data_IF_336015904894
#
_entry.id   IF_336015904894
#
_cell.length_a   1.000
_cell.length_b   1.000
_cell.length_c   1.000
_cell.angle_alpha   90.00
_cell.angle_beta   90.00
_cell.angle_gamma   90.00
#
_symmetry.space_group_name_H-M   'P 1'
#
loop_
_entity.id
_entity.type
_entity.pdbx_description
1 polymer ?
#
# COMPACT_ATOMS: atom_id res chain seq x y z
N UNK A 1 -20.35 -3.17 0.77
CA UNK A 1 -19.73 -2.67 -0.42
C UNK A 1 -18.38 -2.45 0.65
N UNK A 2 -16.79 -2.52 -0.32
CA UNK A 2 -15.87 -2.12 0.36
C UNK A 2 -15.29 -1.08 -0.38
N UNK A 3 -14.74 0.10 0.22
CA UNK A 3 -14.19 1.13 -0.10
C UNK A 3 -13.08 1.90 0.40
N UNK A 4 -11.77 1.91 -0.91
CA UNK A 4 -10.93 2.68 -0.37
C UNK A 4 -11.48 4.40 -0.60
N UNK A 5 -10.53 5.10 0.57
CA UNK A 5 -11.26 6.22 0.69
C UNK A 5 -10.08 7.17 0.16
N UNK A 6 -8.94 6.38 -0.09
CA UNK A 6 -7.94 7.32 -0.76
C UNK A 6 -8.02 8.12 -1.99
N UNK A 7 -7.61 8.89 -2.47
CA UNK A 7 -8.35 9.51 -4.03
C UNK A 7 -7.71 8.77 -5.21
N UNK A 8 -5.85 8.78 -4.58
CA UNK A 8 -4.80 8.36 -5.52
C UNK A 8 -4.75 6.96 -4.95
N UNK A 9 -5.15 6.19 -5.51
CA UNK A 9 -4.47 4.72 -4.65
C UNK A 9 -3.61 3.97 -5.20
N UNK A 10 -3.64 4.70 -6.99
CA UNK A 10 -2.70 3.79 -7.51
C UNK A 10 -1.32 4.85 -7.82
N UNK A 11 -1.07 5.83 -7.20
CA UNK A 11 -0.06 6.97 -6.99
C UNK A 11 0.54 7.44 -7.89
N UNK A 12 -0.11 7.69 -8.65
CA UNK A 12 -0.05 8.49 -9.52
C UNK A 12 0.00 9.69 -10.00
N UNK A 13 -0.22 10.62 -8.64
CA UNK A 13 0.42 12.30 -8.14
C UNK A 13 1.86 11.88 -7.35
N UNK A 14 2.66 12.39 -7.13
CA UNK A 14 4.02 12.84 -6.17
C UNK A 14 3.16 13.25 -4.84
N UNK A 15 3.80 12.97 -3.70
CA UNK A 15 3.44 12.59 -2.53
C UNK A 15 4.54 14.12 -1.79
N UNK A 16 3.64 14.50 -0.77
CA UNK A 16 4.34 15.24 0.46
C UNK A 16 5.87 14.65 1.15
N UNK A 17 6.93 15.29 1.23
CA UNK A 17 7.80 14.95 1.64
C UNK A 17 8.69 15.54 2.87
N UNK A 18 8.87 14.62 3.78
CA UNK A 18 9.82 15.91 4.75
C UNK A 18 11.48 14.80 4.59
N UNK A 19 12.46 16.09 4.48
CA UNK A 19 13.59 15.75 4.39
C UNK A 19 14.33 14.91 3.52
N UNK A 20 13.02 14.53 2.33
CA UNK A 20 13.39 13.17 1.12
C UNK A 20 13.07 14.53 -0.07
N UNK A 21 13.46 13.16 -1.13
CA UNK A 21 12.95 14.13 -2.28
C UNK A 21 11.89 13.13 -3.31
N UNK A 22 11.16 13.76 -4.20
CA UNK A 22 10.31 12.97 -5.10
C UNK A 22 11.18 12.96 -6.33
N UNK A 23 11.48 11.76 -7.04
CA UNK A 23 11.99 11.71 -8.62
C UNK A 23 10.95 11.17 -9.89
N UNK A 24 10.71 11.18 -10.64
CA UNK A 24 9.92 10.84 -11.35
C UNK A 24 10.12 9.59 -11.84
N UNK A 25 9.29 8.25 -12.10
CA UNK A 25 9.61 6.66 -12.19
C UNK A 25 9.15 5.90 -12.80
N UNK A 26 8.82 6.65 -14.07
CA UNK A 26 7.36 6.45 -14.87
C UNK A 26 6.37 6.94 -14.79
N UNK A 27 5.10 6.22 -14.67
CA UNK A 27 3.77 6.34 -13.97
C UNK A 27 3.95 6.81 -12.75
N UNK A 28 5.07 6.44 -12.14
CA UNK A 28 4.97 6.17 -10.80
C UNK A 28 6.16 7.55 -10.35
N UNK A 29 6.50 7.36 -8.79
CA UNK A 29 7.10 8.66 -7.79
C UNK A 29 8.10 7.24 -7.61
N UNK A 30 9.59 8.05 -7.16
CA UNK A 30 10.51 7.04 -6.25
C UNK A 30 11.09 8.37 -5.75
N UNK A 31 10.99 7.74 -3.96
CA UNK A 31 10.82 8.40 -2.94
C UNK A 31 12.28 8.51 -2.32
N UNK A 32 13.43 9.05 -1.91
CA UNK A 32 14.65 8.91 -1.06
C UNK A 32 15.25 9.99 0.07
N UNK A 33 15.71 9.60 0.31
CA UNK A 33 16.45 10.88 1.44
C UNK A 33 16.92 11.91 0.27
N UNK A 34 16.75 13.35 1.01
CA UNK A 34 17.74 14.23 0.15
C UNK A 34 18.66 14.31 0.56
N UNK A 35 19.75 15.16 -0.53
CA UNK A 35 21.07 15.17 -0.07
C UNK A 35 21.73 15.51 1.36
N UNK A 36 22.63 15.49 2.08
CA UNK A 36 22.74 15.31 3.10
C UNK A 36 22.10 15.38 4.72
N UNK A 37 20.89 14.50 4.16
CA UNK A 37 19.80 14.42 5.38
C UNK A 37 20.27 12.95 5.94
N UNK A 38 19.99 12.52 6.97
CA UNK A 38 20.19 10.87 7.90
C UNK A 38 18.46 10.68 7.81
N UNK A 39 17.55 11.50 8.07
CA UNK A 39 16.16 10.84 8.59
C UNK A 39 15.55 12.27 7.43
N UNK A 40 14.05 11.11 7.54
CA UNK A 40 12.95 11.79 6.01
C UNK A 40 12.13 10.98 6.06
N UNK A 41 11.10 11.27 5.66
CA UNK A 41 9.84 10.42 4.75
C UNK A 41 8.82 10.64 3.75
N UNK A 42 8.07 10.17 3.79
CA UNK A 42 7.07 10.37 3.18
C UNK A 42 5.58 10.58 3.13
N UNK A 43 5.00 11.45 3.39
CA UNK A 43 3.39 11.13 3.59
C UNK A 43 2.47 10.26 2.38
N UNK A 44 2.82 9.50 2.30
CA UNK A 44 2.19 8.04 1.41
C UNK A 44 0.47 8.01 1.26
N UNK A 45 -0.03 9.01 1.96
CA UNK A 45 -1.48 9.11 1.97
C UNK A 45 -2.07 10.53 1.91
N UNK A 46 -0.79 11.30 1.54
CA UNK A 46 -1.46 12.98 1.38
C UNK A 46 -2.12 13.17 -0.08
N UNK A 47 -3.34 13.43 -0.05
CA UNK A 47 -3.21 14.80 0.64
C UNK A 47 -4.27 14.93 1.75
N UNK A 48 -4.43 13.70 2.39
CA UNK A 48 -4.94 13.05 3.57
C UNK A 48 -4.18 13.93 4.72
N UNK A 49 -4.54 14.39 5.89
CA UNK A 49 -4.09 14.83 6.92
C UNK A 49 -3.76 13.34 8.41
N UNK A 50 -3.85 14.44 8.84
CA UNK A 50 -3.63 13.19 10.69
C UNK A 50 -4.73 12.63 10.93
N UNK A 51 -5.63 13.61 10.97
CA UNK A 51 -6.73 13.90 11.50
C UNK A 51 -7.84 12.75 10.30
N UNK A 52 -8.02 12.97 9.20
CA UNK A 52 -8.62 12.21 8.25
C UNK A 52 -7.82 10.52 8.34
N UNK A 53 -6.66 10.66 8.59
CA UNK A 53 -6.54 8.83 8.71
C UNK A 53 -6.49 8.56 10.21
N UNK A 54 -6.77 9.15 11.10
CA UNK A 54 -7.15 8.65 12.30
C UNK A 54 -8.25 7.60 12.81
N UNK A 55 -7.97 6.77 13.05
CA UNK A 55 -9.09 5.94 13.35
C UNK A 55 -9.04 4.45 12.20
N UNK A 56 -8.35 5.10 10.85
CA UNK A 56 -8.66 4.00 9.95
C UNK A 56 -7.29 2.94 9.79
N UNK A 57 -7.09 1.90 8.93
CA UNK A 57 -6.89 1.25 8.59
C UNK A 57 -5.81 1.57 7.01
N UNK A 58 -3.89 1.80 7.16
CA UNK A 58 -3.59 2.21 6.55
C UNK A 58 -2.72 0.97 5.59
N UNK A 59 -2.81 1.01 3.85
CA UNK A 59 -2.72 0.19 3.40
C UNK A 59 -1.22 0.58 2.68
N UNK A 60 0.09 -0.03 1.99
CA UNK A 60 0.81 0.78 1.53
C UNK A 60 1.79 -0.21 1.02
N UNK A 61 1.56 -0.60 -0.60
CA UNK A 61 2.88 -1.68 -1.39
C UNK A 61 3.74 -0.70 -2.01
N UNK A 62 5.06 -0.81 -1.95
CA UNK A 62 6.53 -0.46 -2.09
C UNK A 62 7.01 -1.49 -2.95
N UNK A 63 7.72 -0.43 -3.61
CA UNK A 63 8.75 -1.54 -4.58
C UNK A 63 10.24 -1.23 -4.07
N UNK A 64 11.23 -1.75 -3.92
CA UNK A 64 12.09 -0.95 -3.91
C UNK A 64 13.52 -2.12 -4.16
N UNK A 65 14.80 -1.70 -5.01
CA UNK A 65 15.70 -3.14 -4.78
C UNK A 65 16.56 -2.99 -2.93
N UNK A 66 16.85 -2.75 -2.93
CA UNK A 66 16.89 -2.92 -1.39
C UNK A 66 16.18 -3.18 -0.18
N UNK A 67 16.55 -4.60 0.06
CA UNK A 67 15.95 -4.92 1.15
C UNK A 67 15.76 -4.55 2.52
N UNK A 68 16.61 -3.89 3.05
CA UNK A 68 16.37 -3.13 4.07
C UNK A 68 15.10 -2.33 4.59
N UNK A 69 14.61 -1.49 3.31
CA UNK A 69 13.76 -1.04 3.19
C UNK A 69 12.49 -1.98 3.41
N UNK A 70 12.10 -3.24 3.17
CA UNK A 70 10.95 -3.92 3.51
C UNK A 70 11.04 -4.61 5.15
N UNK A 71 12.59 -4.98 5.51
CA UNK A 71 12.73 -5.09 6.71
C UNK A 71 12.22 -4.35 7.70
N UNK A 72 12.83 -2.81 7.72
CA UNK A 72 12.60 -1.70 8.49
C UNK A 72 11.16 -1.33 8.02
N UNK A 73 10.31 -1.64 7.28
CA UNK A 73 9.18 -1.18 6.92
C UNK A 73 7.98 -0.99 8.14
N UNK A 74 7.57 0.09 8.17
CA UNK A 74 7.19 0.78 9.29
C UNK A 74 6.22 1.58 8.75
N UNK A 75 5.00 2.01 9.64
CA UNK A 75 4.07 3.45 8.98
C UNK A 75 4.33 3.98 10.75
N UNK A 76 4.49 5.23 10.83
CA UNK A 76 4.91 5.94 11.82
C UNK A 76 3.67 6.35 12.42
N UNK A 77 3.61 6.14 14.17
CA UNK A 77 2.54 6.30 14.47
C UNK A 77 1.24 4.65 14.38
N UNK A 78 1.54 4.21 13.68
CA UNK A 78 0.62 2.96 12.96
C UNK A 78 1.07 1.44 14.37
N UNK A 79 -0.08 0.81 14.30
CA UNK A 79 0.80 -0.28 14.82
C UNK A 79 0.38 -1.23 13.60
N UNK A 80 1.67 -2.07 13.45
CA UNK A 80 1.45 -3.22 12.12
C UNK A 80 0.24 -4.18 12.62
N UNK A 81 -0.52 -4.37 11.60
CA UNK A 81 -1.01 -5.61 11.83
C UNK A 81 -1.13 -6.57 10.35
N UNK A 82 -0.48 -6.52 9.41
CA UNK A 82 -0.09 -7.36 8.40
C UNK A 82 1.08 -6.34 7.54
N UNK A 83 1.90 -7.47 7.41
CA UNK A 83 3.25 -7.19 6.44
C UNK A 83 3.80 -8.15 5.65
N UNK A 84 3.65 -7.92 4.47
CA UNK A 84 4.27 -9.46 3.26
C UNK A 84 4.63 -9.08 1.96
N UNK A 85 6.03 -9.53 1.44
CA UNK A 85 6.26 -9.38 0.48
C UNK A 85 5.98 -7.70 -0.40
N UNK A 86 6.99 -6.49 0.37
CA UNK A 86 7.19 -5.35 -0.54
C UNK A 86 5.65 -4.65 0.05
N UNK A 87 4.16 -4.91 0.59
CA UNK A 87 3.36 -4.26 1.63
C UNK A 87 2.94 -3.92 2.72
N UNK A 88 2.86 -3.39 3.65
CA UNK A 88 2.63 -3.15 5.06
C UNK A 88 0.98 -2.69 4.97
N UNK A 89 0.46 -3.31 6.29
CA UNK A 89 -1.40 -2.62 6.93
C UNK A 89 -0.90 -2.18 8.00
N UNK A 90 -1.26 -0.94 8.93
CA UNK A 90 -0.78 -0.27 10.16
C UNK A 90 -2.75 0.03 10.32
N UNK A 91 -2.78 -0.08 12.01
CA UNK A 91 -3.60 0.73 12.65
C UNK A 91 -3.33 2.20 12.88
N UNK A 92 -4.14 3.29 13.04
CA UNK A 92 -3.79 4.63 13.55
C UNK A 92 -4.96 4.81 14.55
N UNK A 93 -4.21 5.11 16.03
CA UNK A 93 -4.94 5.39 16.87
C UNK A 93 -5.72 6.74 16.84
N UNK A 94 -7.56 7.14 17.23
CA UNK A 94 -8.13 7.62 17.11
C UNK A 94 -7.16 9.33 17.67
N UNK A 95 -6.23 9.29 18.19
CA UNK A 95 -5.41 10.49 19.41
C UNK A 95 -4.35 10.52 18.70
N UNK A 96 -4.03 10.13 17.43
CA UNK A 96 -2.63 10.26 17.06
C UNK A 96 -2.81 12.19 16.82
N UNK A 97 -1.80 12.69 16.96
CA UNK A 97 -0.89 14.10 16.68
C UNK A 97 0.33 13.89 15.68
N UNK A 98 0.73 12.82 15.71
CA UNK A 98 2.09 12.88 14.63
C UNK A 98 1.72 13.00 13.49
N UNK A 99 2.92 13.32 12.05
CA UNK A 99 3.06 13.07 11.23
C UNK A 99 3.06 11.69 10.66
N UNK A 100 1.96 10.77 9.64
CA UNK A 100 1.93 9.61 9.45
C UNK A 100 2.70 9.58 8.29
N UNK A 101 4.17 8.85 8.53
CA UNK A 101 4.60 8.89 6.94
C UNK A 101 5.06 7.22 7.22
N UNK A 102 5.94 6.94 6.05
CA UNK A 102 6.95 5.65 5.55
C UNK A 102 8.45 6.19 5.41
N UNK A 103 9.65 6.32 6.42
CA UNK A 103 10.97 6.62 6.62
C UNK A 103 11.69 6.00 5.02
N UNK A 104 12.54 6.94 4.80
CA UNK A 104 13.34 6.99 3.53
C UNK A 104 14.50 6.67 4.23
N UNK A 105 15.05 6.07 5.49
CA UNK A 105 16.39 6.21 5.62
C UNK A 105 16.83 4.54 5.35
N UNK A 106 16.29 4.10 5.29
CA UNK A 106 16.56 2.53 5.19
C UNK A 106 16.72 2.05 3.68
N UNK A 107 16.40 3.64 2.54
CA UNK A 107 17.02 3.12 0.93
C UNK A 107 15.53 3.71 0.31
N UNK A 108 15.89 4.61 -0.96
CA UNK A 108 14.73 4.33 -2.12
C UNK A 108 13.79 3.61 -2.29
N UNK A 109 12.62 3.98 -2.16
CA UNK A 109 11.48 3.33 -2.99
C UNK A 109 10.56 3.97 -3.79
N UNK A 110 9.83 3.06 -5.03
CA UNK A 110 8.56 3.57 -5.45
C UNK A 110 7.41 3.12 -4.77
N UNK A 111 6.41 4.43 -4.69
CA UNK A 111 4.97 3.83 -3.97
C UNK A 111 4.10 3.89 -5.19
N UNK A 112 3.91 2.52 -5.34
CA UNK A 112 2.94 1.82 -6.08
C UNK A 112 1.08 1.84 -5.60
N UNK A 113 0.73 1.41 -4.67
CA UNK A 113 -0.12 1.74 -4.03
C UNK A 113 -0.58 1.85 -2.88
N UNK A 114 -1.50 3.17 -2.34
CA UNK A 114 -1.81 2.74 -0.88
C UNK A 114 -3.46 2.73 -1.07
N UNK A 115 -3.83 2.77 0.68
CA UNK A 115 -5.53 2.41 0.87
C UNK A 115 -5.29 3.11 2.49
N UNK A 116 -6.47 3.72 2.50
CA UNK A 116 -7.48 4.21 3.77
C UNK A 116 -8.68 3.35 3.69
N UNK A 117 -9.06 2.46 5.06
CA UNK A 117 -9.86 1.21 4.80
C UNK A 117 -10.27 1.85 6.55
N UNK A 118 -11.80 1.94 6.64
CA UNK A 118 -12.30 1.59 7.58
C UNK A 118 -11.94 0.47 8.50
N UNK A 119 -11.94 0.07 10.02
CA UNK A 119 -11.84 -1.56 10.15
C UNK A 119 -12.12 -2.51 9.33
N UNK A 120 -13.43 -2.23 9.70
CA UNK A 120 -15.08 -3.27 9.06
C UNK A 120 -14.60 -3.54 7.24
N UNK A 121 -13.94 -2.46 6.51
CA UNK A 121 -13.74 -2.63 5.23
C UNK A 121 -12.27 -3.48 4.77
N UNK A 122 -11.41 -3.16 6.26
CA UNK A 122 -10.11 -3.81 6.11
C UNK A 122 -10.25 -5.34 6.04
N UNK A 123 -10.89 -5.65 7.29
CA UNK A 123 -11.38 -6.96 7.35
C UNK A 123 -12.01 -7.91 6.37
N UNK A 124 -13.15 -7.42 5.71
CA UNK A 124 -13.60 -7.90 4.09
C UNK A 124 -12.17 -7.86 2.99
N UNK A 125 -11.33 -6.73 3.24
CA UNK A 125 -10.08 -7.07 1.96
C UNK A 125 -9.29 -7.62 2.51
N UNK A 126 -9.39 -8.01 3.58
CA UNK A 126 -7.97 -9.07 4.25
C UNK A 126 -8.65 -10.60 3.78
N UNK A 127 -9.81 -10.86 4.23
CA UNK A 127 -10.70 -11.88 3.70
C UNK A 127 -10.54 -12.15 2.58
N UNK A 128 -10.49 -11.25 1.14
CA UNK A 128 -10.74 -11.21 0.41
C UNK A 128 -9.31 -11.69 -0.34
N UNK A 129 -8.22 -11.26 -0.12
CA UNK A 129 -6.48 -11.20 -0.05
C UNK A 129 -6.28 -12.67 0.48
N UNK A 130 -6.64 -13.02 1.64
CA UNK A 130 -6.53 -14.50 1.95
C UNK A 130 -7.38 -15.86 1.22
N UNK A 131 -8.18 -15.18 0.99
CA UNK A 131 -8.87 -16.62 0.12
C UNK A 131 -8.23 -16.61 -1.19
N UNK A 132 -6.95 -15.50 -1.98
CA UNK A 132 -6.72 -15.47 -2.98
C UNK A 132 -7.72 -14.83 -4.22
N UNK A 133 -8.35 -14.16 -4.25
CA UNK A 133 -9.51 -13.19 -4.43
C UNK A 133 -8.84 -11.88 -5.06
N UNK A 134 -7.86 -11.62 -4.39
CA UNK A 134 -7.50 -10.56 -4.44
C UNK A 134 -5.75 -10.59 -4.26
N UNK A 135 -4.79 -10.17 -5.19
CA UNK A 135 -3.32 -10.59 -5.27
C UNK A 135 -2.51 -9.12 -3.88
N UNK A 136 -3.42 -8.48 -3.88
CA UNK A 136 -3.17 -7.56 -2.53
C UNK A 136 -4.38 -7.41 -1.52
N UNK A 137 -4.38 -7.15 -0.06
CA UNK A 137 -5.59 -6.75 0.44
C UNK A 137 -6.02 -4.82 0.01
N UNK A 138 -6.14 -4.78 -1.20
CA UNK A 138 -6.72 -3.49 -1.75
C UNK A 138 -7.21 -3.51 -2.90
N UNK A 139 -8.01 -2.41 -3.36
CA UNK A 139 -8.78 -1.54 -4.54
C UNK A 139 -8.50 -0.63 -4.69
N UNK A 140 -8.23 -0.18 -5.85
CA UNK A 140 -8.38 1.16 -6.30
C UNK A 140 -9.45 2.53 -6.03
N UNK A 141 -10.97 2.04 -5.67
CA UNK A 141 -12.13 2.40 -5.17
C UNK A 141 -13.23 1.57 -4.82
N UNK A 142 -14.32 1.49 -5.00
CA UNK A 142 -15.28 0.59 -4.45
C UNK A 142 -15.53 -0.67 -4.98
N UNK A 143 -15.70 -1.60 -4.21
CA UNK A 143 -15.71 -2.96 -4.33
C UNK A 143 -17.02 -3.42 -4.24
N UNK A 144 -17.40 -4.30 -5.03
CA UNK A 144 -19.07 -4.95 -4.85
C UNK A 144 -18.33 -7.03 -4.65
N UNK A 145 -18.98 -6.99 -3.65
CA UNK A 145 -18.53 -8.51 -3.76
C UNK A 145 -19.50 -9.43 -4.70
N UNK A 146 -19.01 -10.59 -5.38
CA UNK A 146 -19.53 -11.08 -6.19
C UNK A 146 -20.83 -11.86 -5.84
N UNK A 147 -21.96 -11.40 -5.82
CA UNK A 147 -23.03 -11.85 -5.43
C UNK A 147 -24.21 -11.41 -6.14
N UNK A 148 -23.84 -10.96 -7.65
CA UNK A 148 -25.24 -10.77 -8.16
C UNK A 148 -24.74 -11.27 -9.42
N UNK A 149 -25.01 -12.35 -9.87
CA UNK A 149 -23.88 -13.07 -11.18
C UNK A 149 -23.30 -12.42 -11.96
N UNK A 150 -22.46 -12.73 -12.75
CA UNK A 150 -21.76 -12.82 -14.17
C UNK A 150 -20.78 -13.28 -14.43
N UNK A 151 -20.92 -14.41 -15.74
CA UNK A 151 -20.00 -14.91 -16.21
C UNK A 151 -18.42 -15.31 -16.36
N UNK A 152 -17.21 -16.30 -15.74
CA UNK A 152 -16.61 -16.02 -16.24
C UNK A 152 -15.85 -15.25 -17.91
N UNK A 153 -15.30 -14.53 -17.49
CA UNK A 153 -14.46 -13.71 -18.68
C UNK A 153 -12.60 -12.85 -18.69
N UNK A 154 -11.84 -13.39 -18.46
CA UNK A 154 -10.53 -13.26 -18.54
C UNK A 154 -10.05 -13.31 -17.43
N UNK A 155 -9.46 -14.45 -17.20
CA UNK A 155 -8.49 -14.99 -16.58
C UNK A 155 -7.53 -15.02 -17.60
N UNK A 156 -6.58 -14.33 -17.95
CA UNK A 156 -5.42 -14.32 -18.90
C UNK A 156 -4.77 -15.27 -18.11
N UNK A 157 -4.84 -16.49 -18.93
CA UNK A 157 -3.94 -17.60 -18.65
C UNK A 157 -2.58 -17.14 -18.75
N UNK A 158 -1.35 -17.10 -17.70
CA UNK A 158 -0.30 -16.65 -18.46
C UNK A 158 0.54 -18.97 -18.44
N UNK A 159 0.76 -18.56 -19.84
CA UNK A 159 1.40 -19.49 -20.87
C UNK A 159 2.63 -19.89 -19.62
N UNK A 160 2.99 -21.08 -19.88
CA UNK A 160 4.32 -21.63 -19.57
C UNK A 160 4.05 -22.12 -17.70
N UNK A 161 3.52 -23.10 -17.78
CA UNK A 161 4.04 -24.61 -17.01
C UNK A 161 2.99 -26.00 -17.49
N UNK A 162 3.24 -26.37 -18.60
CA UNK A 162 2.78 -27.46 -18.92
C UNK A 162 4.29 -28.38 -18.20
N UNK A 163 3.81 -29.01 -17.39
CA UNK A 163 4.17 -30.29 -16.23
C UNK A 163 3.95 -31.33 -16.71
N UNK A 164 4.40 -32.10 -17.76
CA UNK A 164 4.23 -33.49 -18.05
C UNK A 164 4.18 -34.59 -17.05
N UNK A 165 3.07 -35.18 -15.97
CA UNK A 165 3.38 -36.31 -15.18
C UNK A 165 3.79 -37.35 -16.04
N UNK A 166 4.76 -37.38 -16.95
CA UNK A 166 5.37 -38.92 -17.13
C UNK A 166 5.42 -39.79 -15.43
N UNK A 167 4.71 -40.87 -15.36
CA UNK A 167 5.16 -42.03 -14.34
C UNK A 167 3.89 -42.82 -14.39
#
# INVERSE_FOLDING_TARGET
MIRNLHTDPHCYKTRKVWNSQARANGDKWRYELAAGQTVGGVFCWSPLDTSDLAGHVLFGHLLSGQQAVFDDLHVEYGTTIAKRDGWIAATIANNVSGSIMIRTVNGPFVLEKVGVYTPSDWDKIHDLYTAGILPYPWIDGEYLPLGGGYTSSGFHAHPHLDCEVCA
#
